data_IF_186821056380
#
_entry.id   IF_186821056380
#
_cell.length_a   1.000
_cell.length_b   1.000
_cell.length_c   1.000
_cell.angle_alpha   90.00
_cell.angle_beta   90.00
_cell.angle_gamma   90.00
#
_symmetry.space_group_name_H-M   'P 1'
#
loop_
_entity.id
_entity.type
_entity.pdbx_description
1 polymer ?
#
# COMPACT_ATOMS: atom_id res chain seq x y z
N UNK A 1 17.15 12.82 -8.26
CA UNK A 1 15.91 14.00 -7.23
C UNK A 1 15.33 14.83 -7.85
N UNK A 2 15.69 15.34 -9.36
CA UNK A 2 14.79 16.14 -9.73
C UNK A 2 13.38 15.21 -10.34
N UNK A 3 13.54 14.18 -10.76
CA UNK A 3 12.48 13.12 -10.91
C UNK A 3 11.49 13.30 -9.86
N UNK A 4 11.68 12.70 -8.48
CA UNK A 4 10.84 12.81 -7.49
C UNK A 4 10.08 13.84 -6.87
N UNK A 5 10.58 15.42 -7.07
CA UNK A 5 10.20 16.52 -7.09
C UNK A 5 9.04 16.51 -8.04
N UNK A 6 9.35 16.36 -9.29
CA UNK A 6 8.50 17.02 -10.16
C UNK A 6 6.84 15.90 -10.05
N UNK A 7 7.58 14.62 -9.45
CA UNK A 7 6.26 13.64 -9.75
C UNK A 7 5.30 14.09 -7.98
N UNK A 8 6.06 14.83 -7.09
CA UNK A 8 5.33 14.82 -6.00
C UNK A 8 4.56 16.06 -6.34
N UNK A 9 5.32 16.96 -6.87
CA UNK A 9 5.03 18.20 -7.36
C UNK A 9 3.50 18.17 -8.45
N UNK A 10 3.52 17.62 -8.85
CA UNK A 10 2.31 17.03 -10.47
C UNK A 10 1.41 16.47 -9.46
N UNK A 11 1.39 15.59 -8.78
CA UNK A 11 0.71 14.64 -8.52
C UNK A 11 -0.05 15.17 -7.01
N UNK A 12 0.80 16.15 -6.40
CA UNK A 12 0.57 16.67 -4.53
C UNK A 12 0.51 18.14 -5.14
N UNK A 13 -0.48 19.19 -5.87
CA UNK A 13 -0.09 20.29 -6.16
C UNK A 13 -0.72 21.43 -5.01
N UNK A 14 -1.57 21.19 -4.33
CA UNK A 14 -1.99 22.28 -2.71
C UNK A 14 -1.50 21.51 -1.57
N UNK A 15 -0.07 20.72 -1.65
CA UNK A 15 0.89 20.34 -0.50
C UNK A 15 2.39 20.79 -1.25
N UNK A 16 3.17 21.46 -0.18
CA UNK A 16 4.24 21.67 0.70
C UNK A 16 5.00 20.46 0.82
N UNK A 17 5.83 20.22 0.17
CA UNK A 17 6.78 19.30 0.30
C UNK A 17 8.02 19.54 1.05
N UNK A 18 8.53 19.04 2.28
CA UNK A 18 9.25 19.20 3.11
C UNK A 18 10.46 17.84 2.74
N UNK A 19 12.08 18.12 2.94
CA UNK A 19 12.80 16.97 3.40
C UNK A 19 13.70 17.32 4.31
N UNK A 20 13.97 16.50 5.09
CA UNK A 20 15.01 16.66 6.05
C UNK A 20 16.30 15.38 6.15
N UNK A 21 17.05 15.77 6.21
CA UNK A 21 18.32 14.64 6.67
C UNK A 21 17.82 14.13 8.26
N UNK A 22 18.15 12.79 7.82
CA UNK A 22 18.09 12.30 9.57
C UNK A 22 19.30 11.59 9.83
N UNK A 23 19.64 11.26 11.39
CA UNK A 23 21.10 10.65 11.37
C UNK A 23 21.09 9.44 10.97
N UNK A 24 20.29 8.74 11.03
CA UNK A 24 20.34 7.31 10.85
C UNK A 24 20.78 7.40 9.43
N UNK A 25 20.75 7.97 8.22
CA UNK A 25 21.08 7.84 6.98
C UNK A 25 19.56 7.80 5.96
N UNK A 26 18.45 8.06 6.81
CA UNK A 26 17.12 8.50 6.01
C UNK A 26 17.36 10.18 5.81
N UNK A 27 15.79 10.03 4.84
CA UNK A 27 15.43 11.53 4.56
C UNK A 27 14.01 11.61 5.19
N UNK A 28 13.35 12.10 6.37
CA UNK A 28 12.25 12.46 6.63
C UNK A 28 11.04 13.45 5.41
N UNK A 29 10.65 12.62 4.89
CA UNK A 29 9.62 13.70 4.09
C UNK A 29 8.40 14.14 5.20
N UNK A 30 8.09 15.48 5.29
CA UNK A 30 6.52 16.25 5.40
C UNK A 30 5.69 16.65 4.49
N UNK A 31 4.69 16.29 4.67
CA UNK A 31 3.49 16.71 3.60
C UNK A 31 2.80 17.65 4.57
N UNK A 32 2.78 18.97 3.85
CA UNK A 32 2.00 19.93 4.68
C UNK A 32 0.99 20.42 3.25
N UNK A 33 -0.32 20.80 4.11
CA UNK A 33 -1.44 21.22 3.59
C UNK A 33 -1.93 22.48 4.57
N UNK A 34 -2.38 24.10 3.86
CA UNK A 34 -2.80 24.89 4.33
C UNK A 34 -2.51 25.19 6.16
N UNK A 35 -0.90 24.84 5.67
CA UNK A 35 0.07 24.97 7.29
C UNK A 35 -0.12 24.08 8.12
N UNK A 36 -0.99 22.96 7.91
CA UNK A 36 -1.29 21.29 8.64
C UNK A 36 -0.60 20.44 8.06
N UNK A 37 0.27 19.57 9.25
CA UNK A 37 1.03 18.36 8.50
C UNK A 37 0.36 17.18 8.95
N UNK A 38 -0.22 16.79 7.43
CA UNK A 38 -1.06 15.89 7.00
C UNK A 38 -0.07 14.46 6.72
N UNK A 39 1.02 14.73 6.18
CA UNK A 39 1.56 13.32 6.64
C UNK A 39 3.43 13.23 6.89
N UNK A 40 4.10 12.68 7.05
CA UNK A 40 5.32 12.34 7.80
C UNK A 40 5.84 11.03 7.74
N UNK A 41 6.97 10.72 6.82
CA UNK A 41 7.78 9.78 6.95
C UNK A 41 8.97 9.43 6.53
N UNK A 42 9.45 8.57 7.51
CA UNK A 42 10.90 8.38 7.13
C UNK A 42 11.03 7.24 5.78
N UNK A 43 11.93 7.95 4.81
CA UNK A 43 11.98 7.47 3.31
C UNK A 43 13.36 7.23 3.06
N UNK A 44 13.86 5.71 2.56
CA UNK A 44 15.56 5.85 1.97
C UNK A 44 15.27 6.84 1.07
N UNK A 45 17.26 7.38 1.28
CA UNK A 45 17.47 7.57 0.16
C UNK A 45 17.27 7.28 -1.20
N UNK A 46 17.58 6.02 -1.58
CA UNK A 46 17.51 5.77 -2.51
C UNK A 46 15.83 5.68 -3.38
N UNK A 47 15.02 6.13 -2.23
CA UNK A 47 13.22 5.98 -2.62
C UNK A 47 13.60 7.43 -3.69
N UNK A 48 13.98 8.45 -3.62
CA UNK A 48 14.05 9.55 -4.40
C UNK A 48 14.73 9.56 -5.89
N UNK A 49 15.56 8.82 -5.98
CA UNK A 49 16.07 8.46 -7.22
C UNK A 49 15.31 7.22 -8.12
N UNK A 50 14.42 6.14 -7.07
CA UNK A 50 13.78 4.91 -8.24
C UNK A 50 12.09 5.51 -8.31
N UNK A 51 11.97 5.53 -9.99
CA UNK A 51 10.65 5.94 -10.34
C UNK A 51 9.60 4.80 -9.30
N UNK A 52 10.22 3.59 -9.37
CA UNK A 52 9.23 2.47 -9.19
C UNK A 52 8.79 3.00 -7.22
N UNK A 53 9.60 2.83 -6.29
CA UNK A 53 9.53 3.66 -5.24
C UNK A 53 8.97 5.01 -4.91
N UNK A 54 8.60 6.14 -6.00
CA UNK A 54 8.31 7.16 -5.88
C UNK A 54 6.82 6.82 -6.22
N UNK A 55 6.84 5.68 -7.10
CA UNK A 55 5.27 5.55 -7.25
C UNK A 55 4.56 4.81 -6.24
N UNK A 56 5.19 4.24 -5.18
CA UNK A 56 4.89 3.52 -4.47
C UNK A 56 4.58 4.42 -3.50
N UNK A 57 5.29 5.35 -3.09
CA UNK A 57 5.37 6.29 -1.65
C UNK A 57 4.04 7.17 -2.84
N UNK A 58 3.99 7.92 -3.64
CA UNK A 58 2.48 8.26 -3.89
C UNK A 58 1.04 7.28 -3.72
N UNK A 59 1.04 6.24 -3.98
CA UNK A 59 0.10 5.49 -3.50
C UNK A 59 -0.02 5.58 -2.25
N UNK A 60 0.76 5.42 -1.21
CA UNK A 60 0.78 5.21 -0.08
C UNK A 60 0.10 6.43 0.45
N UNK A 61 0.82 7.63 -0.07
CA UNK A 61 0.28 9.29 0.59
C UNK A 61 -1.15 9.34 0.21
N UNK A 62 -1.47 8.79 -1.16
CA UNK A 62 -2.34 8.93 -1.57
C UNK A 62 -3.71 8.15 -1.07
N UNK A 63 -3.30 6.82 -0.21
CA UNK A 63 -3.61 6.04 0.54
C UNK A 63 -4.39 6.69 1.78
N UNK A 64 -2.68 7.02 2.30
CA UNK A 64 -3.46 7.19 3.79
C UNK A 64 -4.27 8.94 3.48
N UNK A 65 -4.42 9.38 2.98
CA UNK A 65 -4.96 10.74 2.65
C UNK A 65 -6.66 10.03 2.36
N UNK A 66 -6.90 9.14 1.97
CA UNK A 66 -8.39 8.55 1.80
C UNK A 66 -8.33 7.81 2.87
N UNK A 67 -7.74 6.97 4.01
CA UNK A 67 -8.21 6.74 5.11
C UNK A 67 -8.85 7.96 6.08
N UNK A 68 -7.77 8.85 5.73
CA UNK A 68 -7.47 10.16 6.89
C UNK A 68 -9.15 11.15 6.83
N UNK A 69 -9.62 11.26 5.67
CA UNK A 69 -10.82 11.71 4.72
C UNK A 69 -12.20 10.00 4.85
N UNK A 70 -11.86 9.32 5.45
CA UNK A 70 -13.10 8.45 5.93
C UNK A 70 -13.62 7.35 4.21
N UNK A 71 -13.15 8.30 3.04
CA UNK A 71 -13.11 8.03 1.31
C UNK A 71 -13.01 6.04 1.68
N UNK A 72 -11.62 6.10 2.34
CA UNK A 72 -11.42 4.53 2.53
C UNK A 72 -11.86 4.22 4.24
N UNK A 73 -12.64 3.51 4.56
CA UNK A 73 -13.17 2.79 5.74
C UNK A 73 -11.34 1.95 5.92
N UNK A 74 -10.49 1.86 6.64
CA UNK A 74 -10.09 0.93 7.45
C UNK A 74 -11.71 -0.04 8.09
N UNK A 75 -11.91 -1.01 7.56
CA UNK A 75 -12.40 -2.09 8.58
C UNK A 75 -12.01 -1.92 9.67
N UNK A 76 -12.53 -1.42 11.14
CA UNK A 76 -12.07 -1.28 12.24
C UNK A 76 -11.16 -2.48 12.97
N UNK A 77 -11.41 -2.16 14.52
CA UNK A 77 -11.22 -3.62 15.22
C UNK A 77 -11.79 -4.65 14.72
N UNK A 78 -11.39 -5.73 14.20
CA UNK A 78 -12.12 -6.66 13.44
C UNK A 78 -11.24 -6.76 11.92
N UNK A 79 -10.70 -6.15 11.60
CA UNK A 79 -10.20 -6.68 9.88
C UNK A 79 -9.41 -7.53 10.06
N UNK A 80 -9.38 -8.72 10.08
CA UNK A 80 -8.37 -10.26 10.04
C UNK A 80 -7.61 -9.97 8.54
N UNK A 81 -6.12 -9.49 9.49
CA UNK A 81 -5.07 -9.80 8.61
C UNK A 81 -4.90 -11.65 8.00
N UNK A 82 -6.23 -11.96 7.94
CA UNK A 82 -6.44 -13.41 7.64
C UNK A 82 -7.18 -13.40 6.23
N UNK A 83 -6.74 -13.60 5.41
CA UNK A 83 -7.75 -14.64 4.07
C UNK A 83 -9.09 -15.12 4.16
N UNK A 84 -10.08 -14.78 4.14
CA UNK A 84 -11.35 -15.70 4.17
C UNK A 84 -11.12 -17.04 3.47
N UNK A 85 -10.36 -17.27 3.03
CA UNK A 85 -9.50 -18.75 2.77
C UNK A 85 -8.19 -19.24 2.81
N UNK A 86 -7.89 -18.83 4.33
CA UNK A 86 -7.19 -20.22 5.26
C UNK A 86 -7.97 -21.62 4.80
N UNK A 87 -7.35 -23.18 4.58
CA UNK A 87 -8.09 -23.95 4.21
C UNK A 87 -8.67 -23.87 5.69
N UNK A 88 -10.05 -24.67 5.92
CA UNK A 88 -10.59 -24.38 7.14
C UNK A 88 -9.81 -25.68 7.91
N UNK A 89 -9.05 -25.10 9.21
CA UNK A 89 -8.90 -25.85 10.12
C UNK A 89 -10.32 -26.13 10.94
N UNK A 90 -10.86 -26.82 10.79
CA UNK A 90 -11.98 -27.17 11.21
C UNK A 90 -11.83 -27.82 12.65
N UNK A 91 -10.44 -28.25 12.95
CA UNK A 91 -9.78 -28.74 14.29
C UNK A 91 -10.07 -30.21 14.26
N UNK A 92 -10.87 -31.03 12.48
CA UNK A 92 -10.73 -32.04 12.63
C UNK A 92 -9.31 -32.41 11.69
N UNK A 93 -8.58 -33.58 11.62
CA UNK A 93 -7.35 -34.25 10.49
C UNK A 93 -7.43 -33.49 9.33
N UNK A 94 -6.79 -33.29 8.42
CA UNK A 94 -6.64 -32.22 7.49
C UNK A 94 -6.63 -33.65 6.52
N UNK A 95 -7.90 -33.27 5.66
CA UNK A 95 -8.56 -34.68 4.58
C UNK A 95 -8.23 -34.34 3.36
N UNK A 96 -6.60 -35.10 2.86
CA UNK A 96 -5.58 -34.70 1.77
C UNK A 96 -6.73 -34.31 0.45
N UNK A 97 -7.47 -35.22 0.27
CA UNK A 97 -8.17 -35.89 -0.95
C UNK A 97 -9.07 -34.04 -0.66
N UNK A 98 -9.85 -33.49 0.53
CA UNK A 98 -10.53 -32.24 0.31
C UNK A 98 -9.26 -30.64 0.05
N UNK A 99 -8.81 -30.76 0.46
CA UNK A 99 -7.38 -29.66 0.12
C UNK A 99 -6.97 -29.84 -1.37
N UNK A 100 -6.97 -31.08 -2.38
CA UNK A 100 -5.94 -31.23 -3.48
C UNK A 100 -7.50 -30.61 -4.14
N UNK A 101 -9.21 -30.90 -4.08
CA UNK A 101 -9.82 -30.59 -4.75
C UNK A 101 -10.27 -29.37 -4.78
N UNK A 102 -9.68 -28.15 -3.82
CA UNK A 102 -10.49 -27.17 -4.00
C UNK A 102 -9.00 -26.29 -4.36
N UNK A 103 -7.68 -26.65 -4.83
CA UNK A 103 -6.85 -26.38 -5.63
C UNK A 103 -7.27 -26.16 -7.05
N UNK A 104 -7.87 -27.61 -7.17
CA UNK A 104 -8.28 -27.87 -8.62
C UNK A 104 -9.70 -26.69 -9.19
N UNK A 105 -10.74 -26.49 -8.23
CA UNK A 105 -11.72 -25.55 -8.46
C UNK A 105 -11.05 -24.20 -8.98
N UNK A 106 -9.85 -23.98 -8.07
CA UNK A 106 -9.17 -22.42 -7.98
C UNK A 106 -8.59 -22.00 -9.56
N UNK A 107 -8.19 -23.33 -10.18
CA UNK A 107 -7.59 -23.72 -11.35
C UNK A 107 -8.29 -23.21 -12.13
N UNK A 108 -9.76 -23.56 -12.20
CA UNK A 108 -10.96 -23.52 -12.64
C UNK A 108 -11.14 -22.01 -13.03
N UNK A 109 -11.68 -21.54 -11.91
CA UNK A 109 -12.27 -19.92 -11.79
C UNK A 109 -11.08 -19.03 -12.08
N UNK A 110 -10.41 -19.02 -12.24
CA UNK A 110 -9.40 -18.32 -12.93
C UNK A 110 -8.90 -18.28 -14.47
N UNK A 111 -9.92 -18.80 -14.87
CA UNK A 111 -9.11 -19.28 -16.64
C UNK A 111 -10.12 -18.17 -17.26
N UNK A 112 -10.89 -17.61 -16.72
CA UNK A 112 -12.05 -16.70 -17.16
C UNK A 112 -11.21 -15.29 -17.27
N UNK A 113 -10.33 -14.90 -17.75
CA UNK A 113 -9.36 -13.29 -18.12
C UNK A 113 -8.52 -13.67 -19.47
N UNK A 114 -9.13 -14.30 -20.10
CA UNK A 114 -8.20 -13.70 -21.81
C UNK A 114 -9.44 -13.29 -22.02
N UNK A 115 -9.08 -12.54 -22.69
CA UNK A 115 -8.75 -11.10 -24.11
C UNK A 115 -9.85 -10.87 -24.89
N UNK A 116 -10.73 -9.79 -24.97
CA UNK A 116 -11.11 -9.10 -26.14
C UNK A 116 -11.56 -7.56 -25.53
#
# INVERSE_FOLDING_TARGET
MQYAIQQLIENLPDHVVDFKKRPDGMLLMTLRKDDEVVFVKAIDRQTVFCETRVKALLHEIMRDSKLTSGEINWKGQGAQWIDRTLPTFTGAPINPTAAKMMWARRARDGGYRAIA
#
